data_IF_400697762080
#
_entry.id   IF_400697762080
#
_cell.length_a   1.000
_cell.length_b   1.000
_cell.length_c   1.000
_cell.angle_alpha   90.00
_cell.angle_beta   90.00
_cell.angle_gamma   90.00
#
_symmetry.space_group_name_H-M   'P 1'
#
loop_
_entity.id
_entity.type
_entity.pdbx_description
1 polymer ?
#
# COMPACT_ATOMS: atom_id res chain seq x y z
N UNK A 1 -7.56 -13.83 -17.25
CA UNK A 1 -7.41 -13.68 -15.84
C UNK A 1 -8.07 -12.02 -16.34
N UNK A 2 -8.99 -11.42 -16.06
CA UNK A 2 -9.88 -10.09 -16.58
C UNK A 2 -8.71 -8.96 -15.85
N UNK A 3 -9.42 -7.89 -16.35
CA UNK A 3 -8.06 -6.71 -15.63
C UNK A 3 -9.15 -6.15 -14.41
N UNK A 4 -10.02 -6.74 -14.18
CA UNK A 4 -11.38 -6.65 -13.24
C UNK A 4 -10.83 -7.29 -11.96
N UNK A 5 -10.05 -8.73 -11.97
CA UNK A 5 -9.62 -9.47 -11.09
C UNK A 5 -8.36 -8.42 -10.53
N UNK A 6 -7.62 -7.74 -11.10
CA UNK A 6 -6.13 -6.81 -10.55
C UNK A 6 -6.63 -5.68 -9.83
N UNK A 7 -8.00 -5.52 -9.93
CA UNK A 7 -8.52 -4.16 -9.20
C UNK A 7 -9.55 -4.50 -8.24
N UNK A 8 -9.69 -5.80 -7.76
CA UNK A 8 -9.69 -6.17 -5.92
C UNK A 8 -8.49 -5.79 -5.23
N UNK A 9 -8.60 -5.99 -4.15
CA UNK A 9 -7.48 -5.80 -3.34
C UNK A 9 -6.65 -7.25 -3.11
N UNK A 10 -5.53 -7.04 -3.24
CA UNK A 10 -4.48 -7.48 -3.65
C UNK A 10 -4.92 -9.22 -3.44
N UNK A 11 -4.65 -10.31 -3.93
CA UNK A 11 -4.88 -11.65 -3.83
C UNK A 11 -5.37 -12.17 -2.27
N UNK A 12 -4.34 -11.46 -1.31
CA UNK A 12 -4.99 -11.53 0.19
C UNK A 12 -4.09 -10.92 0.92
N UNK A 13 -4.86 -10.16 2.30
CA UNK A 13 -4.08 -9.56 3.08
C UNK A 13 -2.72 -10.07 3.30
N UNK A 14 -1.66 -9.21 3.99
CA UNK A 14 -0.57 -9.55 4.63
C UNK A 14 -1.02 -10.67 5.70
N UNK A 15 -0.88 -11.86 5.88
CA UNK A 15 -0.73 -12.28 7.35
C UNK A 15 0.64 -13.04 7.77
N UNK A 16 1.26 -12.73 8.29
CA UNK A 16 2.51 -12.53 8.69
C UNK A 16 2.59 -13.13 10.86
N UNK A 17 3.36 -14.40 10.27
CA UNK A 17 3.33 -14.50 11.92
C UNK A 17 4.37 -15.30 11.93
N UNK A 18 5.09 -15.08 13.35
CA UNK A 18 6.48 -15.32 13.75
C UNK A 18 6.46 -15.97 14.87
N UNK A 19 7.27 -16.89 15.45
CA UNK A 19 7.45 -17.73 16.86
C UNK A 19 8.87 -16.98 17.59
N UNK A 20 8.92 -16.34 18.64
CA UNK A 20 10.12 -15.45 18.28
C UNK A 20 10.94 -17.07 19.66
N UNK A 21 10.36 -18.10 19.96
CA UNK A 21 11.29 -18.65 20.40
C UNK A 21 11.54 -19.78 19.89
N UNK A 22 10.98 -20.72 18.82
CA UNK A 22 11.74 -21.00 17.56
C UNK A 22 12.13 -20.49 16.72
N UNK A 23 11.94 -19.64 16.34
CA UNK A 23 12.65 -19.23 14.82
C UNK A 23 11.53 -19.46 13.80
N UNK A 24 10.61 -19.91 13.89
CA UNK A 24 9.56 -20.50 12.95
C UNK A 24 8.76 -18.86 12.04
N UNK A 25 8.31 -19.00 11.23
CA UNK A 25 7.65 -18.05 10.48
C UNK A 25 6.51 -18.55 9.38
N UNK A 26 5.56 -18.00 8.88
CA UNK A 26 4.66 -18.12 8.39
C UNK A 26 4.08 -16.70 7.37
N UNK A 27 3.79 -17.28 6.29
CA UNK A 27 3.44 -15.36 5.44
C UNK A 27 2.56 -15.73 4.26
N UNK A 28 1.41 -15.24 4.39
CA UNK A 28 1.02 -14.77 3.11
C UNK A 28 0.69 -13.30 2.65
N UNK A 29 0.74 -13.42 1.30
CA UNK A 29 1.33 -12.43 0.55
C UNK A 29 2.52 -11.83 0.63
N UNK A 30 3.68 -12.25 1.73
CA UNK A 30 4.72 -12.30 1.74
C UNK A 30 5.41 -13.21 2.33
N UNK A 31 6.69 -13.52 2.26
CA UNK A 31 7.79 -14.69 2.75
C UNK A 31 8.74 -14.10 3.61
N UNK A 32 8.83 -14.88 4.81
CA UNK A 32 9.55 -14.34 6.14
C UNK A 32 11.20 -15.44 6.20
N UNK A 33 12.12 -14.62 6.13
CA UNK A 33 13.11 -15.28 5.95
C UNK A 33 13.98 -15.05 7.61
N UNK A 34 15.30 -15.20 7.57
CA UNK A 34 16.52 -14.79 8.66
C UNK A 34 16.17 -14.02 9.85
N UNK A 35 15.11 -14.67 10.79
CA UNK A 35 14.66 -15.13 12.09
C UNK A 35 15.51 -15.18 13.21
N UNK A 36 16.07 -13.90 13.35
CA UNK A 36 17.19 -14.30 14.33
C UNK A 36 16.72 -13.42 15.79
N UNK A 37 16.77 -13.80 16.87
CA UNK A 37 16.49 -13.59 18.00
C UNK A 37 17.93 -13.16 18.56
N UNK A 38 18.29 -11.71 19.02
CA UNK A 38 19.64 -11.57 20.35
C UNK A 38 18.85 -10.61 21.28
N UNK A 39 19.13 -11.03 22.54
CA UNK A 39 18.14 -10.67 23.70
C UNK A 39 16.96 -10.46 23.70
N UNK A 40 16.37 -9.07 23.66
CA UNK A 40 15.23 -9.42 23.22
C UNK A 40 14.56 -8.20 21.94
N UNK A 41 15.84 -8.43 21.39
CA UNK A 41 15.64 -8.31 19.91
C UNK A 41 14.76 -9.19 18.86
N UNK A 42 14.13 -8.93 18.35
CA UNK A 42 14.22 -10.07 17.13
C UNK A 42 13.93 -9.59 15.38
N UNK A 43 15.05 -10.05 15.21
CA UNK A 43 14.60 -9.23 13.67
C UNK A 43 14.08 -10.66 12.56
N UNK A 44 13.50 -10.41 11.13
CA UNK A 44 13.79 -11.28 10.27
C UNK A 44 13.82 -10.23 8.72
N UNK A 45 13.80 -10.79 8.04
CA UNK A 45 13.25 -10.58 6.30
C UNK A 45 12.16 -10.72 5.84
N UNK A 46 11.54 -10.05 5.38
CA UNK A 46 10.18 -10.11 4.98
C UNK A 46 10.53 -9.76 2.96
N UNK A 47 10.37 -10.88 2.39
CA UNK A 47 10.26 -10.40 0.88
C UNK A 47 8.69 -10.27 0.34
N UNK A 48 8.12 -9.23 -0.10
CA UNK A 48 7.06 -8.83 -0.60
C UNK A 48 6.87 -10.43 -1.95
N UNK A 49 5.30 -10.48 -1.70
CA UNK A 49 5.44 -11.39 -2.70
C UNK A 49 3.81 -10.77 -3.90
N UNK A 50 3.18 -9.94 -3.21
CA UNK A 50 2.31 -9.00 -3.44
C UNK A 50 1.85 -7.98 -2.50
N UNK A 51 1.22 -6.67 -3.32
CA UNK A 51 0.79 -5.57 -2.39
C UNK A 51 0.77 -5.59 -1.36
N UNK A 52 0.63 -4.82 -0.15
CA UNK A 52 -0.24 -4.74 1.03
C UNK A 52 -1.52 -4.24 0.66
N UNK A 53 -2.34 -4.54 1.60
CA UNK A 53 -3.74 -3.80 1.75
C UNK A 53 -3.97 -2.06 1.45
N UNK A 54 -4.57 -1.85 1.05
CA UNK A 54 -4.95 -0.10 1.36
C UNK A 54 -4.95 0.04 2.36
N UNK A 55 -4.88 0.91 3.20
CA UNK A 55 -5.17 1.58 4.64
C UNK A 55 -6.71 1.75 4.46
N UNK A 56 -7.11 1.55 5.71
CA UNK A 56 -8.79 1.79 5.77
C UNK A 56 -9.10 3.88 5.31
N UNK A 57 -10.01 4.32 4.71
CA UNK A 57 -10.36 5.44 3.76
C UNK A 57 -10.27 6.39 5.22
N UNK A 58 -11.08 5.95 6.17
CA UNK A 58 -11.39 6.79 7.38
C UNK A 58 -9.96 6.40 8.55
N UNK A 59 -9.99 7.45 9.33
CA UNK A 59 -9.15 7.68 10.57
C UNK A 59 -9.81 7.05 12.12
N UNK A 60 -10.31 5.95 12.55
CA UNK A 60 -10.59 5.55 13.66
C UNK A 60 -10.53 3.93 13.81
N UNK A 61 -11.53 3.31 14.34
CA UNK A 61 -11.19 1.87 14.15
C UNK A 61 -11.96 1.52 13.71
N UNK A 62 -11.60 0.32 13.01
CA UNK A 62 -11.91 -0.23 11.56
C UNK A 62 -12.70 -1.13 12.79
N UNK A 63 -14.27 -1.75 11.54
CA UNK A 63 -15.25 -2.49 12.70
C UNK A 63 -14.55 -3.67 12.73
N UNK A 64 -14.81 -4.46 13.80
CA UNK A 64 -14.24 -5.80 13.93
C UNK A 64 -14.51 -6.94 13.17
N UNK A 65 -15.32 -6.93 11.91
CA UNK A 65 -15.35 -8.09 10.97
C UNK A 65 -14.22 -7.41 9.76
N UNK A 66 -14.22 -6.25 9.58
CA UNK A 66 -13.41 -5.85 8.69
C UNK A 66 -11.65 -6.42 8.89
N UNK A 67 -11.78 -6.32 10.04
CA UNK A 67 -9.93 -6.56 10.31
C UNK A 67 -9.06 -7.59 9.87
N UNK A 68 -10.52 -8.60 8.96
CA UNK A 68 -9.88 -9.38 8.95
C UNK A 68 -9.45 -9.49 7.18
N UNK A 69 -9.29 -8.40 6.75
CA UNK A 69 -9.13 -7.67 5.50
C UNK A 69 -7.50 -6.71 5.76
N UNK A 70 -7.43 -6.58 6.25
CA UNK A 70 -5.78 -5.45 6.85
C UNK A 70 -4.87 -6.63 6.72
N UNK A 71 -3.78 -6.04 6.48
CA UNK A 71 -2.35 -7.00 6.88
C UNK A 71 -1.82 -6.87 8.10
N UNK A 72 -1.87 -7.80 8.65
CA UNK A 72 -1.67 -8.63 10.59
C UNK A 72 0.00 -8.53 10.31
N UNK A 73 0.66 -8.61 11.75
CA UNK A 73 1.65 -9.19 12.10
C UNK A 73 1.40 -9.77 13.18
N UNK A 74 2.04 -11.13 13.72
CA UNK A 74 1.38 -11.91 14.87
C UNK A 74 3.19 -12.22 14.75
N UNK A 75 3.37 -11.71 16.47
CA UNK A 75 4.52 -12.35 17.21
C UNK A 75 4.40 -13.10 18.50
N UNK A 76 4.42 -14.61 18.37
CA UNK A 76 3.71 -15.60 19.33
C UNK A 76 5.61 -15.34 20.05
N UNK A 77 5.22 -15.91 21.43
CA UNK A 77 6.04 -16.21 22.71
C UNK A 77 7.23 -15.20 22.68
N UNK A 78 6.75 -13.77 22.33
CA UNK A 78 7.66 -12.75 22.70
C UNK A 78 7.82 -12.58 24.19
N UNK A 79 8.76 -12.00 24.67
CA UNK A 79 9.18 -12.33 26.07
C UNK A 79 8.34 -10.54 26.57
N UNK A 80 8.14 -10.83 28.01
CA UNK A 80 7.29 -9.72 28.34
C UNK A 80 7.84 -8.09 28.54
N UNK A 81 6.97 -7.55 27.77
CA UNK A 81 7.19 -6.01 27.34
C UNK A 81 6.80 -5.32 26.45
N UNK A 82 6.90 -4.18 26.36
CA UNK A 82 6.67 -3.53 25.04
C UNK A 82 7.60 -3.44 24.31
N UNK A 83 7.16 -3.25 22.54
CA UNK A 83 8.31 -3.40 21.73
C UNK A 83 7.46 -2.44 20.65
N UNK A 84 8.39 -1.85 19.57
CA UNK A 84 8.42 -1.12 18.34
C UNK A 84 9.11 -1.86 17.49
N UNK A 85 7.50 -1.84 16.56
CA UNK A 85 8.03 -2.12 15.04
C UNK A 85 9.39 -1.19 14.42
N UNK A 86 9.91 -2.16 13.84
CA UNK A 86 10.75 -0.95 12.85
C UNK A 86 11.18 -1.37 11.44
N UNK A 87 10.71 -0.85 10.62
CA UNK A 87 10.94 -1.49 8.95
C UNK A 87 11.81 -0.70 8.46
N UNK A 88 13.10 -0.91 7.58
CA UNK A 88 14.06 -0.41 7.14
C UNK A 88 14.02 0.47 7.64
N UNK A 89 13.99 0.88 8.98
CA UNK A 89 15.18 2.12 10.25
C UNK A 89 13.88 2.59 10.74
N UNK A 90 12.26 2.89 10.25
CA UNK A 90 11.48 3.77 10.14
C UNK A 90 10.67 3.00 11.18
N UNK A 91 10.09 3.51 12.16
CA UNK A 91 8.82 3.15 13.12
C UNK A 91 8.08 3.02 12.53
N UNK A 92 7.41 1.92 12.49
CA UNK A 92 5.81 2.01 12.09
C UNK A 92 4.63 1.57 13.22
N UNK A 93 5.11 0.47 14.32
CA UNK A 93 4.14 0.24 15.05
C UNK A 93 4.77 -0.03 16.76
N UNK A 94 3.89 0.33 17.49
CA UNK A 94 4.57 0.11 18.57
C UNK A 94 3.06 -0.95 19.74
N UNK A 95 3.65 -1.59 20.70
CA UNK A 95 2.43 -2.80 20.94
C UNK A 95 3.00 -3.13 22.29
N UNK A 96 2.35 -3.96 23.47
CA UNK A 96 2.96 -4.73 24.54
C UNK A 96 2.75 -6.60 23.66
N UNK A 97 3.34 -7.21 24.20
CA UNK A 97 3.64 -8.19 23.72
C UNK A 97 2.61 -8.99 23.62
N UNK A 98 1.22 -8.99 24.11
CA UNK A 98 -0.33 -9.92 24.33
C UNK A 98 -0.62 -9.24 23.44
N UNK A 99 -0.19 -8.07 22.53
CA UNK A 99 -1.18 -6.79 21.52
C UNK A 99 -0.59 -7.56 20.22
N UNK A 100 0.82 -8.25 20.02
CA UNK A 100 1.77 -8.30 19.14
C UNK A 100 1.17 -9.94 19.31
N UNK A 101 1.51 -11.25 20.10
CA UNK A 101 0.56 -12.21 19.84
C UNK A 101 -0.81 -12.52 19.24
N UNK A 102 -1.61 -11.08 19.36
CA UNK A 102 -2.89 -11.14 18.96
C UNK A 102 -3.29 -11.11 17.65
N UNK A 103 -1.78 -10.28 16.98
CA UNK A 103 -1.95 -10.00 15.53
C UNK A 103 -1.95 -9.06 15.49
N UNK A 104 -1.29 -7.90 15.70
CA UNK A 104 -1.33 -6.28 15.21
C UNK A 104 -1.81 -5.90 13.69
N UNK A 105 -2.87 -4.91 13.26
CA UNK A 105 -2.71 -4.48 12.12
C UNK A 105 -2.16 -3.68 11.45
N UNK A 106 -0.92 -3.39 10.35
CA UNK A 106 -0.34 -2.89 9.77
C UNK A 106 -0.96 -2.24 8.75
N UNK A 107 -0.89 -0.69 8.92
CA UNK A 107 -0.99 0.43 7.76
C UNK A 107 -0.14 1.40 7.16
N UNK A 108 0.83 1.15 7.99
CA UNK A 108 1.98 2.47 7.84
C UNK A 108 3.14 1.70 7.14
N UNK A 109 3.26 0.62 7.05
CA UNK A 109 4.69 0.33 6.45
C UNK A 109 5.25 0.94 5.13
N UNK A 110 6.41 0.65 5.20
CA UNK A 110 6.80 1.89 3.64
C UNK A 110 6.45 1.06 2.48
N UNK A 111 6.11 -0.30 2.78
CA UNK A 111 5.34 -0.48 1.47
C UNK A 111 4.18 -0.30 1.65
N UNK A 112 3.15 0.47 2.30
CA UNK A 112 1.88 1.01 2.46
C UNK A 112 1.82 2.68 1.83
N UNK A 113 3.04 2.94 2.05
CA UNK A 113 3.97 4.45 1.57
C UNK A 113 3.98 4.80 0.32
N UNK A 114 4.36 3.29 -0.26
CA UNK A 114 4.79 3.15 -1.44
C UNK A 114 3.56 2.82 -2.31
N UNK A 115 2.74 1.78 -2.03
CA UNK A 115 1.02 1.82 -2.61
C UNK A 115 0.27 3.03 -2.43
N UNK A 116 0.09 3.66 -1.50
CA UNK A 116 -0.17 5.26 -1.42
C UNK A 116 0.18 5.97 -2.66
N UNK A 117 1.34 6.18 -2.64
CA UNK A 117 1.96 7.39 -3.52
C UNK A 117 1.58 6.76 -4.97
N UNK A 118 1.46 5.21 -5.48
CA UNK A 118 0.83 4.75 -6.44
C UNK A 118 -0.26 4.95 -6.73
N UNK A 119 -1.12 5.12 -5.55
CA UNK A 119 -2.61 5.07 -6.28
C UNK A 119 -2.76 7.03 -6.56
N UNK A 120 -2.13 7.50 -5.64
CA UNK A 120 -2.10 9.00 -6.03
C UNK A 120 -1.68 9.30 -7.41
N UNK A 121 -0.66 8.63 -7.37
CA UNK A 121 0.00 8.65 -9.56
C UNK A 121 -1.03 8.39 -10.29
N UNK A 122 -2.26 7.24 -9.99
CA UNK A 122 -3.76 6.72 -11.03
C UNK A 122 -4.57 8.20 -10.64
N UNK A 123 -4.43 8.42 -9.56
CA UNK A 123 -6.24 9.36 -9.50
C UNK A 123 -5.31 10.93 -9.82
N UNK A 124 -4.14 11.00 -10.24
CA UNK A 124 -3.71 11.86 -11.32
C UNK A 124 -3.68 12.13 -12.54
N UNK A 125 -3.34 10.47 -12.71
CA UNK A 125 -3.69 10.27 -14.07
C UNK A 125 -5.23 10.58 -14.72
N UNK A 126 -6.11 9.56 -13.50
CA UNK A 126 -7.32 9.83 -13.66
C UNK A 126 -7.99 10.93 -14.32
N UNK A 127 -7.41 11.92 -13.34
CA UNK A 127 -7.81 13.43 -13.23
C UNK A 127 -7.63 14.51 -14.61
N UNK A 128 -6.43 13.88 -15.33
CA UNK A 128 -6.27 14.44 -16.60
C UNK A 128 -6.88 13.70 -17.54
N UNK A 129 -7.59 12.51 -17.46
CA UNK A 129 -8.38 11.68 -18.53
C UNK A 129 -9.44 12.49 -18.48
N UNK A 130 -9.82 12.65 -17.27
CA UNK A 130 -11.44 13.28 -17.06
C UNK A 130 -11.12 14.37 -18.24
N UNK A 131 -10.27 15.87 -17.64
CA UNK A 131 -10.24 16.91 -18.37
C UNK A 131 -9.93 16.63 -20.12
N UNK A 132 -9.15 15.57 -20.29
CA UNK A 132 -9.43 15.22 -22.10
C UNK A 132 -10.52 14.81 -22.49
N UNK A 133 -11.66 14.04 -21.75
CA UNK A 133 -12.73 13.43 -21.84
C UNK A 133 -13.61 14.24 -22.05
N UNK A 134 -13.72 15.06 -22.23
CA UNK A 134 -15.25 16.35 -22.21
C UNK A 134 -16.09 15.87 -23.62
N UNK A 135 -16.65 14.27 -23.12
CA UNK A 135 -17.91 13.82 -23.85
C UNK A 135 -19.03 14.48 -24.16
N UNK A 136 -19.46 15.11 -23.35
CA UNK A 136 -20.66 16.24 -23.58
C UNK A 136 -20.86 17.67 -24.61
N UNK A 137 -19.90 18.10 -24.80
CA UNK A 137 -19.54 19.05 -25.46
C UNK A 137 -18.72 18.84 -26.95
N UNK A 138 -17.79 17.65 -26.80
CA UNK A 138 -17.12 17.68 -27.95
C UNK A 138 -17.96 18.04 -29.12
N UNK A 139 -18.91 17.07 -29.42
CA UNK A 139 -19.76 17.31 -30.54
C UNK A 139 -20.15 18.47 -31.10
N UNK A 140 -20.56 19.20 -29.94
CA UNK A 140 -20.75 20.84 -30.66
C UNK A 140 -19.16 21.50 -30.68
N UNK A 141 -18.55 21.44 -29.99
CA UNK A 141 -16.82 22.44 -30.26
C UNK A 141 -16.19 21.40 -31.46
N UNK A 142 -16.64 20.55 -32.03
CA UNK A 142 -15.69 20.38 -32.99
C UNK A 142 -16.75 19.25 -34.02
N UNK A 143 -17.88 18.92 -33.93
CA UNK A 143 -18.37 18.01 -34.99
C UNK A 143 -19.38 19.27 -35.29
N UNK A 144 -20.25 19.82 -35.20
CA UNK A 144 -21.85 20.43 -35.45
C UNK A 144 -20.72 21.73 -35.91
N UNK A 145 -20.30 22.39 -35.53
CA UNK A 145 -19.52 23.98 -35.32
C UNK A 145 -18.28 23.73 -35.65
N UNK A 146 -18.18 22.67 -36.80
CA UNK A 146 -16.85 22.69 -37.52
C UNK A 146 -16.32 24.02 -38.95
N UNK A 147 -17.70 24.23 -39.11
CA UNK A 147 -16.67 25.60 -40.17
C UNK A 147 -16.86 26.51 -38.91
N UNK A 148 -17.42 26.81 -37.99
CA UNK A 148 -16.59 28.08 -37.03
C UNK A 148 -15.21 28.35 -36.21
N UNK A 149 -14.59 29.03 -35.95
CA UNK A 149 -13.16 29.18 -35.69
C UNK A 149 -13.37 28.48 -34.44
N UNK A 150 -14.52 28.50 -33.77
CA UNK A 150 -14.44 28.02 -32.42
C UNK A 150 -14.35 25.86 -32.21
N UNK A 151 -14.89 25.66 -33.64
CA UNK A 151 -15.36 24.73 -34.26
C UNK A 151 -14.47 23.62 -34.83
N UNK A 152 -13.15 24.04 -35.59
CA UNK A 152 -12.39 23.28 -36.62
C UNK A 152 -11.52 22.81 -35.76
N UNK A 153 -10.96 22.40 -34.40
CA UNK A 153 -10.04 22.14 -33.97
C UNK A 153 -10.39 21.81 -32.31
N UNK A 154 -9.99 20.50 -32.08
CA UNK A 154 -9.74 20.30 -30.36
C UNK A 154 -8.98 21.84 -29.66
N UNK A 155 -9.35 22.48 -28.58
CA UNK A 155 -8.41 23.01 -28.32
C UNK A 155 -7.32 22.33 -27.27
N UNK A 156 -6.09 23.39 -27.79
CA UNK A 156 -4.67 23.05 -27.04
C UNK A 156 -4.84 22.31 -25.79
N UNK A 157 -5.51 22.10 -25.15
CA UNK A 157 -5.66 22.07 -23.44
C UNK A 157 -5.48 20.44 -23.64
N UNK A 158 -7.44 20.23 -24.30
CA UNK A 158 -7.46 18.82 -24.42
C UNK A 158 -6.58 17.86 -25.06
N UNK A 159 -5.74 18.43 -26.48
CA UNK A 159 -5.10 17.84 -26.44
C UNK A 159 -3.24 17.74 -25.67
N UNK A 160 -2.65 17.92 -25.05
CA UNK A 160 -1.99 18.51 -23.51
C UNK A 160 -2.19 17.55 -22.65
N UNK A 161 -3.90 17.12 -22.24
CA UNK A 161 -4.25 16.40 -21.47
C UNK A 161 -3.96 15.13 -21.85
N UNK A 162 -4.58 15.00 -22.73
CA UNK A 162 -4.57 13.49 -23.57
C UNK A 162 -3.02 12.80 -23.60
N UNK A 163 -2.28 13.83 -23.83
CA UNK A 163 -0.46 13.91 -24.32
C UNK A 163 -0.16 13.19 -22.77
N UNK A 164 -0.19 14.06 -21.79
CA UNK A 164 0.55 13.96 -20.18
C UNK A 164 -0.81 12.31 -19.42
N UNK A 165 -2.19 12.26 -20.18
CA UNK A 165 -2.85 11.05 -19.90
C UNK A 165 -1.70 9.91 -20.20
N UNK A 166 -1.67 10.22 -21.73
CA UNK A 166 -1.07 8.70 -22.20
C UNK A 166 0.57 8.43 -22.14
N UNK A 167 1.29 9.80 -21.21
CA UNK A 167 2.59 9.49 -20.65
C UNK A 167 2.38 9.18 -18.90
N UNK A 168 1.31 9.51 -18.23
CA UNK A 168 1.34 9.52 -16.97
C UNK A 168 1.09 7.67 -17.07
N UNK A 169 -0.06 7.29 -17.83
CA UNK A 169 -0.57 5.53 -18.28
C UNK A 169 1.00 4.91 -18.53
N UNK A 170 1.64 5.36 -19.31
CA UNK A 170 2.89 4.28 -19.62
C UNK A 170 3.96 4.42 -18.42
N UNK A 171 4.00 5.45 -17.36
CA UNK A 171 4.59 5.70 -16.86
C UNK A 171 4.21 4.60 -15.13
N UNK A 172 2.93 4.64 -15.10
CA UNK A 172 2.15 3.84 -14.11
C UNK A 172 2.18 2.29 -14.86
N UNK A 173 2.52 1.80 -16.05
CA UNK A 173 2.72 0.55 -16.81
C UNK A 173 3.59 -0.46 -16.30
N UNK A 174 4.67 0.27 -15.43
CA UNK A 174 5.75 -0.58 -15.29
C UNK A 174 5.44 -0.89 -13.57
N UNK A 175 4.19 -0.45 -12.65
CA UNK A 175 3.72 -1.11 -11.48
C UNK A 175 4.63 -0.26 -10.41
N UNK A 176 4.00 -1.09 -9.44
CA UNK A 176 4.94 -0.91 -7.68
C UNK A 176 6.05 -2.08 -8.06
N UNK A 177 7.07 -2.24 -7.20
CA UNK A 177 8.26 -3.04 -7.28
C UNK A 177 8.38 -3.74 -6.23
N UNK A 178 8.40 -4.60 -5.90
CA UNK A 178 8.32 -5.16 -4.72
C UNK A 178 9.66 -5.76 -4.10
N UNK A 179 10.07 -5.30 -3.12
CA UNK A 179 11.24 -5.72 -2.29
C UNK A 179 11.43 -6.39 -1.05
N UNK A 180 12.54 -6.43 -0.71
CA UNK A 180 12.90 -7.46 0.79
C UNK A 180 13.19 -6.13 1.10
N UNK A 181 12.60 -6.47 2.35
CA UNK A 181 12.66 -5.74 3.53
C UNK A 181 13.25 -6.36 4.76
N UNK A 182 14.12 -5.31 5.98
CA UNK A 182 14.29 -5.81 6.98
C UNK A 182 13.63 -5.14 8.26
N UNK A 183 13.10 -6.24 8.88
CA UNK A 183 12.16 -5.83 9.67
C UNK A 183 12.84 -6.11 11.21
N UNK A 184 12.26 -5.23 12.44
CA UNK A 184 12.97 -5.33 13.79
C UNK A 184 11.95 -5.11 14.62
N UNK A 185 11.79 -6.33 15.70
CA UNK A 185 10.81 -5.57 16.72
C UNK A 185 11.99 -5.08 18.15
N UNK A 186 12.07 -4.04 18.55
CA UNK A 186 12.91 -3.53 19.25
C UNK A 186 12.58 -3.25 20.99
N UNK A 187 12.81 -3.95 22.13
CA UNK A 187 12.42 -3.12 23.58
C UNK A 187 11.92 -2.27 23.53
N UNK A 188 11.11 -1.06 24.45
CA UNK A 188 11.02 -0.17 24.10
C UNK A 188 10.91 0.21 25.76
N UNK A 189 12.38 0.76 26.11
CA UNK A 189 12.58 0.76 27.56
C UNK A 189 11.68 2.05 28.01
N UNK A 190 10.86 1.81 29.02
CA UNK A 190 10.24 2.84 29.60
C UNK A 190 10.43 4.60 30.08
N UNK A 191 10.50 5.13 29.30
CA UNK A 191 11.24 6.53 29.60
C UNK A 191 10.66 6.47 31.39
N UNK A 192 11.61 6.77 31.81
CA UNK A 192 11.62 7.12 33.56
C UNK A 192 10.96 8.26 33.89
N UNK A 193 9.70 8.73 34.21
CA UNK A 193 9.82 10.28 34.60
C UNK A 193 10.76 10.62 35.12
#
# INVERSE_FOLDING_TARGET
>A
RTLANALLSGESPWLLSVDAKSGRASGSGANISDVKSKGKTLSFAVQELVWPSPAAPVRGEVHPQLRRNLDQLSIKNLAPGNYRLVVDGKSVATANHVQWAAGLGLHSTPAHASLESYRKSIYDKNAHFVYSWKALNQVHIVGERRKSPSGRALPAEVIEFNKLTNQKDKALGAGIRLKSRQWRLVPVTPLIP
#
